data_IF_722035497454
#
_entry.id   IF_722035497454
#
_cell.length_a   1.000
_cell.length_b   1.000
_cell.length_c   1.000
_cell.angle_alpha   90.00
_cell.angle_beta   90.00
_cell.angle_gamma   90.00
#
_symmetry.space_group_name_H-M   'P 1'
#
loop_
_entity.id
_entity.type
_entity.pdbx_description
1 polymer ?
#
# COMPACT_ATOMS: atom_id res chain seq x y z
N UNK A 1 11.85 -50.64 -11.53
CA UNK A 1 11.93 -49.79 -10.14
C UNK A 1 13.75 -49.67 -9.73
N UNK A 2 14.36 -48.26 -9.58
CA UNK A 2 13.36 -47.55 -7.97
C UNK A 2 13.15 -46.02 -8.97
N UNK A 3 12.73 -45.34 -8.10
CA UNK A 3 12.92 -44.12 -8.52
C UNK A 3 13.94 -43.30 -7.77
N UNK A 4 14.34 -41.97 -8.32
CA UNK A 4 14.70 -41.08 -7.35
C UNK A 4 14.96 -39.31 -8.36
N UNK A 5 14.48 -38.70 -8.09
CA UNK A 5 14.75 -37.77 -6.51
C UNK A 5 13.87 -36.66 -6.53
N UNK A 6 13.11 -36.33 -5.95
CA UNK A 6 13.38 -34.98 -4.60
C UNK A 6 13.83 -33.87 -5.85
N UNK A 7 12.92 -32.84 -5.60
CA UNK A 7 12.91 -31.62 -5.68
C UNK A 7 11.43 -30.54 -5.59
N UNK A 8 11.08 -30.58 -4.18
CA UNK A 8 9.67 -29.98 -4.47
C UNK A 8 10.54 -28.90 -4.36
N UNK A 9 10.33 -27.71 -5.84
CA UNK A 9 9.75 -26.30 -5.28
C UNK A 9 8.30 -26.00 -4.53
N UNK A 10 9.02 -26.00 -3.41
CA UNK A 10 7.89 -25.82 -2.11
C UNK A 10 7.86 -23.77 -2.85
N UNK A 11 7.08 -23.44 -3.20
CA UNK A 11 7.10 -21.60 -3.57
C UNK A 11 6.93 -21.00 -2.20
N UNK A 12 8.75 -20.94 -1.60
CA UNK A 12 9.03 -20.04 -0.61
C UNK A 12 7.53 -19.22 -0.58
N UNK A 13 6.91 -18.92 0.41
CA UNK A 13 6.23 -17.56 0.63
C UNK A 13 6.76 -16.63 0.71
N UNK A 14 6.87 -16.16 -0.71
CA UNK A 14 7.45 -14.54 -0.55
C UNK A 14 6.63 -13.84 0.10
N UNK A 15 7.56 -12.81 1.13
CA UNK A 15 6.48 -11.56 1.33
C UNK A 15 5.49 -10.87 0.80
N UNK A 16 4.66 -10.64 0.94
CA UNK A 16 3.69 -10.44 0.13
C UNK A 16 3.60 -8.45 0.25
N UNK A 17 3.87 -7.53 -0.78
CA UNK A 17 3.69 -6.56 -0.87
C UNK A 17 2.62 -6.12 -0.55
N UNK A 18 1.59 -5.48 0.68
CA UNK A 18 0.60 -4.60 0.82
C UNK A 18 1.11 -3.45 0.18
N UNK A 19 0.24 -2.61 -0.52
CA UNK A 19 0.29 -1.63 -1.49
C UNK A 19 -0.69 -0.72 -1.39
N UNK A 20 -0.74 0.17 -0.77
CA UNK A 20 -2.24 1.01 -0.68
C UNK A 20 -2.24 2.59 -0.97
N UNK A 21 -3.09 2.66 -1.78
CA UNK A 21 -3.64 4.57 -2.16
C UNK A 21 -4.67 4.91 -0.70
N UNK A 22 -4.33 5.96 -0.32
CA UNK A 22 -5.40 6.59 0.34
C UNK A 22 -5.57 7.96 -0.02
N UNK A 23 -6.61 8.28 0.03
CA UNK A 23 -6.65 10.19 -0.42
C UNK A 23 -7.44 10.62 1.26
N UNK A 24 -7.36 12.35 1.58
CA UNK A 24 -7.53 12.64 2.53
C UNK A 24 -8.72 13.70 2.38
N UNK A 25 -9.12 14.17 3.04
CA UNK A 25 -10.48 15.30 3.59
C UNK A 25 -10.60 15.68 4.03
N UNK A 26 -10.42 17.19 4.23
CA UNK A 26 -11.36 17.82 5.66
C UNK A 26 -12.62 18.29 5.27
N UNK A 27 -13.11 17.25 6.95
CA UNK A 27 -14.28 17.64 7.65
C UNK A 27 -15.26 18.41 7.06
N UNK A 28 -16.27 18.65 7.87
CA UNK A 28 -16.65 20.54 8.48
C UNK A 28 -15.96 20.95 9.63
N UNK A 29 -15.40 19.94 10.53
CA UNK A 29 -14.44 20.55 11.84
C UNK A 29 -13.21 20.93 11.50
N UNK A 30 -12.54 20.61 10.28
CA UNK A 30 -10.83 20.53 9.56
C UNK A 30 -10.22 19.34 9.96
N UNK A 31 -11.00 18.53 10.08
CA UNK A 31 -10.27 17.61 10.75
C UNK A 31 -9.83 16.36 9.50
N UNK A 32 -8.32 15.62 9.40
CA UNK A 32 -8.18 15.46 7.73
C UNK A 32 -9.00 13.83 8.31
N UNK A 33 -9.48 13.35 7.34
CA UNK A 33 -10.32 12.81 7.42
C UNK A 33 -9.52 11.48 6.07
N UNK A 34 -10.17 9.69 6.12
CA UNK A 34 -9.68 9.27 4.87
C UNK A 34 -11.12 9.45 4.27
N UNK A 35 -10.52 10.16 2.85
CA UNK A 35 -12.00 10.11 2.16
C UNK A 35 -12.28 9.31 1.41
N UNK A 36 -11.98 7.70 1.49
CA UNK A 36 -12.59 6.46 1.40
C UNK A 36 -11.59 5.33 1.98
N UNK A 37 -12.15 4.59 1.56
CA UNK A 37 -11.55 2.75 1.92
C UNK A 37 -10.34 2.92 1.25
N UNK A 38 -8.99 2.31 2.52
CA UNK A 38 -7.88 2.09 1.97
C UNK A 38 -7.66 1.47 0.19
N UNK A 39 -7.29 1.55 -0.27
CA UNK A 39 -7.54 0.79 -2.17
C UNK A 39 -6.02 0.45 -1.72
N UNK A 40 -6.42 -1.19 -1.56
CA UNK A 40 -5.14 -1.98 -2.33
C UNK A 40 -4.79 -1.82 -3.68
N UNK A 41 -3.21 -2.05 -4.22
CA UNK A 41 -3.62 -1.54 -5.43
C UNK A 41 -1.95 -3.39 -5.80
N UNK A 42 -1.63 -3.80 -7.13
CA UNK A 42 -1.52 -4.69 -7.46
C UNK A 42 0.36 -4.62 -7.39
N UNK A 43 0.50 -3.33 -7.60
CA UNK A 43 1.80 -2.96 -7.64
C UNK A 43 2.24 -1.16 -7.92
N UNK A 44 3.56 -1.17 -7.11
CA UNK A 44 4.16 0.54 -6.55
C UNK A 44 3.65 1.40 -8.15
N UNK A 45 3.81 1.39 -9.24
CA UNK A 45 3.00 2.01 -10.36
C UNK A 45 2.20 2.64 -10.25
N UNK A 46 1.18 1.59 -10.24
CA UNK A 46 -0.11 2.06 -10.04
C UNK A 46 -0.41 2.35 -9.07
N UNK A 47 -0.33 2.18 -7.86
CA UNK A 47 -0.71 3.25 -6.24
C UNK A 47 0.23 4.87 -6.40
N UNK A 48 1.58 4.75 -7.37
CA UNK A 48 2.09 6.13 -8.00
C UNK A 48 0.89 6.85 -9.08
N UNK A 49 0.41 5.76 -10.03
CA UNK A 49 -0.61 6.58 -10.91
C UNK A 49 -1.59 7.31 -10.08
N UNK A 50 -2.36 5.99 -9.82
CA UNK A 50 -3.36 6.58 -8.71
C UNK A 50 -3.54 7.75 -7.87
N UNK A 51 -2.34 7.14 -7.29
CA UNK A 51 -1.99 8.46 -6.16
C UNK A 51 -1.72 9.69 -6.84
N UNK A 52 -1.49 10.04 -8.05
CA UNK A 52 -1.33 11.05 -8.63
C UNK A 52 -2.34 11.54 -9.53
N UNK A 53 -3.01 10.98 -10.09
CA UNK A 53 -4.41 10.99 -10.41
C UNK A 53 -5.30 11.44 -9.63
N UNK A 54 -5.21 11.23 -7.78
CA UNK A 54 -6.00 11.99 -6.81
C UNK A 54 -5.48 13.32 -6.53
N UNK A 55 -4.47 13.47 -6.56
CA UNK A 55 -3.79 14.72 -6.24
C UNK A 55 -4.34 15.35 -7.09
N UNK A 56 -3.96 15.07 -8.45
CA UNK A 56 -4.47 16.17 -9.87
C UNK A 56 -5.76 16.37 -10.01
N UNK A 57 -6.94 15.84 -9.24
CA UNK A 57 -8.14 16.10 -8.99
C UNK A 57 -8.63 17.21 -8.12
N UNK A 58 -7.91 18.00 -7.65
CA UNK A 58 -8.41 18.96 -6.45
C UNK A 58 -8.84 18.91 -6.08
N UNK A 59 -9.68 17.63 -5.45
CA UNK A 59 -10.91 17.05 -4.52
C UNK A 59 -10.53 17.04 -2.96
N UNK A 60 -9.51 16.56 -2.94
CA UNK A 60 -8.68 15.92 -1.57
C UNK A 60 -7.58 16.98 -0.58
N UNK A 61 -7.38 16.95 0.65
CA UNK A 61 -7.09 17.92 1.24
C UNK A 61 -5.33 17.36 0.98
N UNK A 62 -5.52 15.76 0.78
CA UNK A 62 -3.82 15.58 0.56
C UNK A 62 -4.55 13.55 0.22
N UNK A 63 -3.12 13.22 -0.41
CA UNK A 63 -3.43 11.76 -1.08
C UNK A 63 -1.76 11.07 -0.28
N UNK A 64 -1.81 9.44 -0.30
CA UNK A 64 -0.82 9.15 0.58
C UNK A 64 -0.69 7.62 -0.13
N UNK A 65 -0.02 7.51 -0.63
CA UNK A 65 0.75 6.10 -1.60
C UNK A 65 2.00 5.44 -0.89
N UNK A 66 1.56 3.95 -0.29
CA UNK A 66 2.26 3.38 0.65
C UNK A 66 2.44 2.10 0.09
N UNK A 67 3.45 1.49 0.69
CA UNK A 67 3.42 0.09 0.72
C UNK A 67 4.41 -0.75 1.76
N UNK A 68 4.20 -1.75 2.46
CA UNK A 68 4.46 -2.29 3.56
C UNK A 68 4.97 -4.05 3.08
N UNK A 69 6.18 -4.30 3.62
CA UNK A 69 6.37 -5.89 3.65
C UNK A 69 5.02 -6.63 4.07
N UNK A 70 3.83 -7.44 3.66
CA UNK A 70 3.49 -8.95 4.63
C UNK A 70 4.05 -9.76 4.23
N UNK A 71 4.61 -10.02 5.89
CA UNK A 71 4.98 -11.24 5.62
C UNK A 71 3.79 -12.52 6.84
N UNK A 72 2.78 -12.69 5.44
CA UNK A 72 1.73 -13.63 6.11
C UNK A 72 2.19 -14.74 7.27
N UNK A 73 3.51 -15.26 6.68
CA UNK A 73 4.09 -16.56 7.30
C UNK A 73 4.62 -16.70 9.03
N UNK A 74 5.24 -15.29 9.30
CA UNK A 74 5.53 -14.53 10.30
C UNK A 74 4.98 -14.26 10.88
N UNK A 75 3.70 -13.52 10.50
CA UNK A 75 2.59 -12.63 11.09
C UNK A 75 3.51 -11.33 10.79
N UNK A 76 4.85 -10.68 10.55
CA UNK A 76 5.34 -9.30 10.40
C UNK A 76 5.24 -8.32 9.64
N UNK A 77 4.87 -7.01 9.76
CA UNK A 77 4.66 -6.21 8.82
C UNK A 77 5.89 -5.46 9.19
N UNK A 78 6.53 -5.14 7.76
CA UNK A 78 7.75 -3.94 7.84
C UNK A 78 7.25 -2.62 7.62
N UNK A 79 8.33 -1.63 7.72
CA UNK A 79 8.33 -0.56 8.39
C UNK A 79 7.56 0.07 6.62
N UNK A 80 6.52 0.67 6.63
CA UNK A 80 5.71 1.30 5.43
C UNK A 80 6.42 2.26 4.67
N UNK A 81 6.83 1.98 3.46
CA UNK A 81 7.32 3.05 2.58
C UNK A 81 6.24 3.66 1.56
N UNK A 82 6.72 4.96 2.07
CA UNK A 82 5.71 5.85 1.06
C UNK A 82 6.49 6.23 -0.44
N UNK A 83 5.51 5.88 -1.18
CA UNK A 83 5.61 5.46 -2.67
C UNK A 83 5.17 7.27 -3.64
N UNK A 84 4.22 7.64 -2.61
CA UNK A 84 3.63 8.84 -3.16
C UNK A 84 3.26 9.45 -2.40
N UNK A 85 3.18 11.00 -2.08
CA UNK A 85 2.27 12.01 -1.02
C UNK A 85 2.16 13.00 -1.42
N UNK A 86 1.38 14.02 -1.29
CA UNK A 86 0.55 15.10 -1.83
C UNK A 86 -0.07 16.26 -0.89
N UNK A 87 0.09 16.94 -0.52
CA UNK A 87 -1.09 17.96 0.00
C UNK A 87 -1.07 17.44 2.04
N UNK A 88 -2.09 17.80 2.76
CA UNK A 88 -2.00 17.33 3.91
C UNK A 88 -2.48 15.50 4.19
N UNK A 89 -1.39 14.95 4.66
CA UNK A 89 -1.69 13.74 4.78
C UNK A 89 -0.72 13.60 6.46
N UNK A 90 -1.46 13.08 7.59
CA UNK A 90 -1.21 12.22 8.44
C UNK A 90 0.19 11.76 8.85
N UNK A 91 1.02 11.73 9.54
CA UNK A 91 2.07 11.01 10.35
C UNK A 91 1.59 9.69 10.04
N UNK A 92 2.62 8.80 9.39
CA UNK A 92 2.75 7.54 9.57
C UNK A 92 3.91 7.30 10.39
N UNK A 93 3.62 7.32 11.87
CA UNK A 93 3.93 6.02 13.15
C UNK A 93 4.41 5.01 12.63
#
# INVERSE_FOLDING_TARGET
MPIKSSSGDTPEPKPSKLIVVLAFVRDEEGDLQTAFEPREVQSEDRAKQEGRKLAASGSYAGVLSWWRTADLVNGEFGDPVILFQHGDVPQMD
#
